data_IF_322667547590
#
_entry.id   IF_322667547590
#
_cell.length_a   1.000
_cell.length_b   1.000
_cell.length_c   1.000
_cell.angle_alpha   90.00
_cell.angle_beta   90.00
_cell.angle_gamma   90.00
#
_symmetry.space_group_name_H-M   'P 1'
#
loop_
_entity.id
_entity.type
_entity.pdbx_description
1 polymer ?
#
# COMPACT_ATOMS: atom_id res chain seq x y z
N UNK A 1 -13.32 -8.83 -0.98
CA UNK A 1 -12.60 -7.98 -0.65
C UNK A 1 -11.64 -7.26 -1.45
N UNK A 2 -10.46 -8.04 -0.70
CA UNK A 2 -9.09 -7.86 -1.75
C UNK A 2 -8.91 -8.40 -2.98
N UNK A 3 -9.63 -9.29 -3.28
CA UNK A 3 -9.65 -9.84 -4.63
C UNK A 3 -10.40 -8.73 -5.60
N UNK A 4 -11.18 -8.16 -4.94
CA UNK A 4 -11.76 -6.94 -5.91
C UNK A 4 -11.43 -5.16 -6.52
N UNK A 5 -10.43 -5.01 -5.71
CA UNK A 5 -9.28 -4.07 -5.62
C UNK A 5 -8.63 -4.32 -7.19
N UNK A 6 -9.21 -2.94 -7.88
CA UNK A 6 -7.91 -3.34 -8.87
C UNK A 6 -6.85 -1.91 -8.63
N UNK A 7 -6.29 -1.49 -9.34
CA UNK A 7 -4.76 -0.49 -9.45
C UNK A 7 -6.01 0.79 -9.79
N UNK A 8 -6.81 0.95 -10.45
CA UNK A 8 -7.60 2.17 -10.73
C UNK A 8 -8.24 2.95 -9.64
N UNK A 9 -8.00 2.36 -8.50
CA UNK A 9 -8.89 2.71 -7.12
C UNK A 9 -8.24 3.70 -6.44
N UNK A 10 -6.93 3.19 -6.46
CA UNK A 10 -5.12 4.27 -6.02
C UNK A 10 -5.10 5.26 -7.00
N UNK A 11 -5.11 5.03 -8.21
CA UNK A 11 -4.66 6.30 -9.28
C UNK A 11 -5.12 7.51 -8.38
N UNK A 12 -6.70 8.32 -7.80
CA UNK A 12 -6.82 9.11 -7.55
C UNK A 12 -5.81 9.15 -6.28
N UNK A 13 -5.56 8.88 -5.53
CA UNK A 13 -4.54 8.58 -3.88
C UNK A 13 -3.22 8.99 -4.65
N UNK A 14 -2.37 8.91 -5.42
CA UNK A 14 -1.04 9.35 -5.81
C UNK A 14 -1.14 10.79 -5.01
N UNK A 15 -0.32 11.34 -4.32
CA UNK A 15 0.28 12.58 -3.77
C UNK A 15 -0.32 12.70 -2.37
N UNK A 16 -1.65 11.76 -2.05
CA UNK A 16 -2.72 12.11 -1.24
C UNK A 16 -1.38 11.62 0.12
N UNK A 17 -2.45 12.30 1.31
CA UNK A 17 -2.09 11.15 3.00
C UNK A 17 -3.06 10.52 3.28
N UNK A 18 -2.97 9.56 3.82
CA UNK A 18 -3.86 8.95 4.20
C UNK A 18 -3.37 8.05 5.49
N UNK A 19 -4.09 6.93 6.37
CA UNK A 19 -4.01 6.25 7.86
C UNK A 19 -4.04 5.11 7.36
N UNK A 20 -2.57 4.33 7.42
CA UNK A 20 -2.25 3.28 7.66
C UNK A 20 -2.50 2.10 8.72
N UNK A 21 -4.04 1.42 9.43
CA UNK A 21 -3.84 0.89 10.94
C UNK A 21 -2.83 -0.35 10.73
N UNK A 22 -2.22 -0.42 11.78
CA UNK A 22 -1.01 -1.46 12.04
C UNK A 22 -1.83 -2.16 12.73
N UNK A 23 -1.02 -3.51 12.81
CA UNK A 23 -1.41 -4.49 13.57
C UNK A 23 -1.85 -4.51 15.01
N UNK A 24 -0.83 -3.47 15.68
CA UNK A 24 -0.83 -3.46 16.86
C UNK A 24 -2.16 -2.11 17.39
N UNK A 25 -3.09 -1.93 16.02
CA UNK A 25 -4.31 -1.10 15.98
C UNK A 25 -4.14 0.34 15.97
N UNK A 26 -2.16 1.09 16.37
CA UNK A 26 -1.65 1.92 15.89
C UNK A 26 -2.45 2.79 14.42
N UNK A 27 -2.09 3.73 14.66
CA UNK A 27 -2.36 4.77 12.83
C UNK A 27 -0.87 5.44 12.86
N UNK A 28 -0.32 4.86 11.62
CA UNK A 28 0.62 5.67 10.85
C UNK A 28 -0.13 6.64 9.88
N UNK A 29 0.33 7.64 9.76
CA UNK A 29 0.30 8.75 8.56
C UNK A 29 1.17 8.47 7.24
N UNK A 30 0.53 8.32 6.60
CA UNK A 30 1.11 7.64 4.66
C UNK A 30 0.79 8.70 3.88
N UNK A 31 1.94 8.67 2.84
CA UNK A 31 1.39 9.12 1.72
C UNK A 31 1.48 8.31 0.41
N UNK A 32 0.73 8.24 -0.57
CA UNK A 32 1.02 7.11 -1.64
C UNK A 32 1.80 7.95 -2.66
N UNK A 33 2.61 7.28 -3.05
CA UNK A 33 3.98 8.02 -3.76
C UNK A 33 3.43 7.20 -5.18
N UNK A 34 3.63 6.03 -5.37
CA UNK A 34 3.52 5.58 -6.99
C UNK A 34 2.86 4.23 -7.49
N UNK A 35 2.24 3.85 -8.06
CA UNK A 35 1.41 2.83 -8.48
C UNK A 35 2.28 2.55 -9.52
N UNK A 36 2.72 0.69 -9.95
CA UNK A 36 3.24 -0.01 -10.76
C UNK A 36 2.27 -1.14 -10.86
N UNK A 37 1.73 -0.93 -12.55
CA UNK A 37 1.48 -2.03 -13.24
C UNK A 37 2.37 -3.44 -13.74
N UNK A 38 2.14 -4.55 -13.31
CA UNK A 38 2.89 -5.30 -13.76
C UNK A 38 2.07 -6.56 -14.78
N UNK A 39 1.85 -5.94 -16.15
CA UNK A 39 1.13 -6.90 -16.82
C UNK A 39 1.25 -8.21 -16.88
N UNK A 40 2.47 -8.21 -17.22
CA UNK A 40 3.52 -9.16 -17.64
C UNK A 40 3.47 -10.57 -16.65
N UNK A 41 2.96 -10.02 -15.20
CA UNK A 41 3.09 -11.02 -14.21
C UNK A 41 1.50 -11.44 -14.18
N UNK A 42 0.80 -11.23 -14.95
CA UNK A 42 -0.68 -11.86 -15.07
C UNK A 42 -0.66 -13.42 -15.02
N UNK A 43 -1.42 -14.02 -14.07
CA UNK A 43 -1.63 -15.65 -13.79
C UNK A 43 -3.06 -15.86 -15.23
N UNK A 44 -2.51 -16.66 -15.44
CA UNK A 44 -4.05 -17.13 -16.42
C UNK A 44 -5.03 -16.93 -15.45
N UNK A 45 -6.34 -16.73 -16.58
CA UNK A 45 -7.60 -16.85 -15.51
C UNK A 45 -7.64 -16.02 -14.42
N UNK A 46 -6.35 -15.18 -14.42
CA UNK A 46 -6.83 -13.71 -13.39
C UNK A 46 -7.89 -12.59 -13.94
N UNK A 47 -8.81 -11.79 -12.91
CA UNK A 47 -9.46 -11.43 -13.34
C UNK A 47 -9.02 -10.15 -13.42
N UNK A 48 -7.91 -9.44 -12.22
CA UNK A 48 -6.81 -8.62 -11.93
C UNK A 48 -5.75 -8.72 -12.63
N UNK A 49 -4.87 -7.52 -13.06
CA UNK A 49 -3.72 -7.25 -13.55
C UNK A 49 -3.16 -6.82 -12.33
N UNK A 50 -2.23 -7.75 -11.72
CA UNK A 50 -1.24 -7.22 -10.47
C UNK A 50 -0.49 -5.77 -10.66
N UNK A 51 -0.57 -5.17 -9.43
CA UNK A 51 0.19 -4.16 -9.02
C UNK A 51 0.74 -3.89 -7.89
N UNK A 52 1.56 -3.05 -7.94
CA UNK A 52 1.66 -2.61 -6.59
C UNK A 52 1.78 -1.03 -6.25
N UNK A 53 1.28 -1.23 -4.99
CA UNK A 53 1.46 0.85 -4.36
C UNK A 53 2.41 0.88 -3.33
N UNK A 54 3.37 1.96 -3.64
CA UNK A 54 4.45 2.31 -2.92
C UNK A 54 3.46 4.09 -1.88
N UNK A 55 3.91 3.53 -0.58
CA UNK A 55 3.24 4.51 0.81
C UNK A 55 4.89 5.09 1.22
N UNK A 56 4.82 6.32 1.55
CA UNK A 56 5.96 6.96 2.19
C UNK A 56 5.33 7.20 3.59
N UNK A 57 5.91 7.26 4.88
CA UNK A 57 5.60 7.26 6.16
C UNK A 57 6.28 8.49 6.11
N UNK A 58 4.65 9.63 6.99
CA UNK A 58 4.52 11.12 7.47
C UNK A 58 5.35 11.45 8.37
N UNK A 59 5.66 10.17 9.21
CA UNK A 59 6.16 10.07 10.61
C UNK A 59 7.33 8.95 10.66
N UNK A 60 8.22 9.12 11.85
CA UNK A 60 9.21 7.86 11.92
C UNK A 60 8.70 6.64 12.36
N UNK A 61 9.14 5.77 12.18
CA UNK A 61 8.18 4.25 12.75
C UNK A 61 9.38 3.40 12.37
N UNK A 62 9.65 2.59 13.42
CA UNK A 62 9.84 1.25 13.53
C UNK A 62 9.22 -0.11 12.95
N UNK A 63 7.89 0.46 11.91
CA UNK A 63 7.16 -0.94 11.48
C UNK A 63 7.74 -1.40 10.37
N UNK A 64 7.94 -2.63 10.49
CA UNK A 64 8.51 -3.31 9.02
C UNK A 64 7.51 -4.15 8.16
N UNK A 65 6.49 -5.01 8.52
CA UNK A 65 5.59 -5.77 7.89
C UNK A 65 4.62 -5.92 8.71
N UNK A 66 3.64 -6.00 8.17
CA UNK A 66 2.40 -7.21 8.63
C UNK A 66 0.81 -6.51 8.05
N UNK A 67 -0.19 -7.08 8.49
CA UNK A 67 -1.47 -7.05 7.95
C UNK A 67 -2.01 -5.53 8.56
N UNK A 68 -2.54 -4.62 7.53
CA UNK A 68 -2.62 -3.47 8.07
C UNK A 68 -4.31 -3.59 6.97
N UNK A 69 -4.94 -2.49 8.13
CA UNK A 69 -6.41 -1.99 7.30
C UNK A 69 -5.99 -0.66 7.16
N UNK A 70 -6.77 0.06 5.43
CA UNK A 70 -6.62 1.23 4.73
C UNK A 70 -8.15 1.61 4.30
N UNK A 71 -8.01 3.29 4.41
CA UNK A 71 -9.23 3.54 3.73
C UNK A 71 -9.35 3.93 2.03
N UNK A 72 -9.55 3.24 1.37
CA UNK A 72 -9.66 3.75 -0.13
C UNK A 72 -11.43 3.97 -0.46
N UNK A 73 -11.25 5.25 -0.98
CA UNK A 73 -12.47 6.01 -0.83
C UNK A 73 -14.13 5.43 -2.05
N UNK A 74 -13.55 4.73 -2.77
CA UNK A 74 -14.35 4.20 -3.94
C UNK A 74 -14.29 2.95 -3.42
N UNK A 75 -13.98 2.07 -2.36
CA UNK A 75 -14.06 0.44 -1.84
C UNK A 75 -14.47 0.56 -0.26
N UNK A 76 -13.84 2.13 0.38
CA UNK A 76 -14.09 1.69 1.75
C UNK A 76 -12.96 1.00 2.49
N UNK A 77 -13.24 0.35 3.91
CA UNK A 77 -12.05 0.27 4.45
C UNK A 77 -11.39 -0.98 4.20
N UNK A 78 -10.42 -1.20 3.50
CA UNK A 78 -9.24 -2.54 3.23
C UNK A 78 -8.83 -3.29 4.53
N UNK A 79 -9.17 -4.84 5.05
CA UNK A 79 -8.60 -4.83 6.02
C UNK A 79 -7.70 -5.62 5.63
N UNK A 80 -6.76 -6.55 6.10
CA UNK A 80 -5.60 -7.79 5.61
C UNK A 80 -4.87 -7.46 4.79
N UNK A 81 -4.53 -5.86 4.40
CA UNK A 81 -3.49 -5.52 3.95
C UNK A 81 -2.57 -6.29 4.01
N UNK A 82 -1.62 -6.55 3.35
CA UNK A 82 -0.16 -7.12 3.31
C UNK A 82 1.03 -6.03 3.43
N UNK A 83 1.35 -5.45 3.74
CA UNK A 83 2.23 -4.36 4.15
C UNK A 83 3.70 -4.39 4.42
N UNK A 84 4.73 -4.01 3.30
CA UNK A 84 5.97 -4.39 3.78
C UNK A 84 6.80 -2.80 3.08
N UNK A 85 7.84 -3.22 4.64
CA UNK A 85 8.83 -1.92 4.40
C UNK A 85 10.17 -1.99 3.37
N UNK A 86 10.66 -1.06 2.41
CA UNK A 86 11.39 -1.39 1.73
C UNK A 86 12.69 -1.03 2.03
N UNK A 87 14.04 -0.93 1.48
CA UNK A 87 15.10 -0.01 1.94
C UNK A 87 15.19 1.17 1.22
N UNK A 88 15.29 2.31 2.49
CA UNK A 88 15.38 3.77 2.12
C UNK A 88 16.25 4.27 1.12
N UNK A 89 17.21 3.28 0.44
CA UNK A 89 17.91 3.71 -0.54
C UNK A 89 18.40 4.88 -0.96
N UNK A 90 18.83 5.41 -0.08
CA UNK A 90 19.69 7.09 0.00
C UNK A 90 18.48 7.63 0.91
N UNK A 91 17.47 7.27 0.97
CA UNK A 91 16.24 8.31 1.23
C UNK A 91 16.85 8.53 3.28
N UNK A 92 15.66 9.12 3.94
CA UNK A 92 15.84 9.16 5.40
C UNK A 92 15.40 7.96 5.99
N UNK A 93 16.87 7.38 6.50
CA UNK A 93 16.00 6.01 7.49
C UNK A 93 14.79 5.90 8.27
N UNK A 94 14.94 7.14 9.28
CA UNK A 94 14.29 7.64 9.93
C UNK A 94 12.80 7.36 9.67
N UNK A 95 12.41 7.12 8.03
CA UNK A 95 10.97 6.81 7.65
C UNK A 95 10.68 5.93 7.16
N UNK A 96 9.60 5.45 6.96
CA UNK A 96 9.21 4.53 6.42
C UNK A 96 8.74 4.13 5.27
N UNK A 97 9.16 3.80 4.36
CA UNK A 97 9.00 3.42 2.88
C UNK A 97 8.04 1.90 2.49
N UNK A 98 7.09 1.75 2.21
CA UNK A 98 6.28 0.51 1.72
C UNK A 98 5.74 0.19 0.67
N UNK A 99 5.36 -0.84 0.56
CA UNK A 99 5.20 -1.54 -0.88
C UNK A 99 4.14 -2.61 -0.35
N UNK A 100 2.70 -2.59 -1.07
CA UNK A 100 1.50 -3.45 -1.33
C UNK A 100 1.63 -4.09 -2.53
N UNK A 101 1.76 -5.51 -2.77
CA UNK A 101 1.13 -6.34 -4.01
C UNK A 101 -0.02 -6.81 -3.70
N UNK A 102 -0.55 -6.62 -4.86
CA UNK A 102 -2.05 -6.88 -5.38
C UNK A 102 -1.91 -7.79 -6.37
N UNK A 103 -1.87 -9.38 -6.29
CA UNK A 103 -1.93 -10.52 -7.33
C UNK A 103 -3.21 -10.87 -7.71
#
# INVERSE_FOLDING_TARGET
MLQQVQSHHFQPLLGQTSSLTLPDGSRLAVRFEHLEQTPRAKMPNAERVPFGVELNSLQNTEFVDGLCSLEVPEIGGLEGVFVSRVPAAGRDPAMGYFYIAFN
#
